data_IF_563747227843
#
_entry.id   IF_563747227843
#
_cell.length_a   1.000
_cell.length_b   1.000
_cell.length_c   1.000
_cell.angle_alpha   90.00
_cell.angle_beta   90.00
_cell.angle_gamma   90.00
#
_symmetry.space_group_name_H-M   'P 1'
#
loop_
_entity.id
_entity.type
_entity.pdbx_description
1 polymer ?
#
# COMPACT_ATOMS: atom_id res chain seq x y z
N UNK A 1 17.59 -7.47 -4.52
CA UNK A 1 18.57 -6.33 -4.55
C UNK A 1 19.56 -7.29 -4.70
N UNK A 2 20.73 -7.01 -5.88
CA UNK A 2 22.21 -7.74 -6.57
C UNK A 2 22.90 -6.61 -6.46
N UNK A 3 24.03 -6.59 -5.89
CA UNK A 3 24.95 -5.70 -5.80
C UNK A 3 26.22 -6.10 -6.05
N UNK A 4 27.31 -5.27 -6.75
CA UNK A 4 28.24 -5.64 -8.01
C UNK A 4 28.98 -4.75 -7.29
N UNK A 5 30.32 -5.72 -6.78
CA UNK A 5 31.39 -4.94 -6.24
C UNK A 5 32.16 -5.74 -7.14
N UNK A 6 33.56 -4.59 -7.72
CA UNK A 6 34.46 -4.49 -8.83
C UNK A 6 35.26 -4.20 -8.14
N UNK A 7 36.40 -5.48 -7.50
CA UNK A 7 37.83 -5.40 -7.57
C UNK A 7 38.54 -6.20 -8.70
N UNK A 8 39.59 -5.34 -9.32
CA UNK A 8 40.58 -5.65 -10.29
C UNK A 8 41.53 -7.35 -9.46
N UNK A 9 40.99 -8.13 -9.92
CA UNK A 9 42.04 -9.64 -9.69
C UNK A 9 41.08 -10.93 -9.97
N UNK A 10 41.15 -11.10 -11.41
CA UNK A 10 39.98 -12.24 -11.98
C UNK A 10 40.26 -13.98 -11.30
N UNK A 11 38.87 -13.49 -10.54
CA UNK A 11 38.40 -14.49 -9.42
C UNK A 11 36.71 -14.07 -9.98
N UNK A 12 36.55 -15.17 -10.95
CA UNK A 12 34.76 -15.14 -10.82
C UNK A 12 33.83 -15.29 -10.01
N UNK A 13 33.67 -14.42 -9.17
CA UNK A 13 32.69 -14.31 -8.43
C UNK A 13 31.55 -15.42 -8.42
N UNK A 14 31.75 -16.69 -7.83
CA UNK A 14 30.37 -17.22 -7.95
C UNK A 14 29.47 -16.67 -7.42
N UNK A 15 28.13 -16.17 -8.03
CA UNK A 15 26.92 -16.00 -7.87
C UNK A 15 26.31 -17.50 -6.98
N UNK A 16 26.62 -16.90 -5.43
CA UNK A 16 25.83 -17.70 -4.40
C UNK A 16 24.35 -17.16 -4.21
N UNK A 17 23.37 -18.15 -4.89
CA UNK A 17 22.10 -18.00 -5.03
C UNK A 17 21.69 -18.50 -3.23
N UNK A 18 21.46 -17.86 -2.41
CA UNK A 18 20.86 -18.23 -1.02
C UNK A 18 19.64 -19.58 -1.63
N UNK A 19 20.29 -20.19 -0.85
CA UNK A 19 19.09 -21.07 -0.58
C UNK A 19 17.36 -21.16 -0.37
N UNK A 20 17.15 -21.55 -1.58
CA UNK A 20 15.34 -20.69 -0.95
C UNK A 20 15.29 -21.47 0.20
N UNK A 21 14.63 -20.43 1.11
CA UNK A 21 14.04 -20.96 2.35
C UNK A 21 12.75 -21.27 2.49
N UNK A 22 12.15 -22.05 1.16
CA UNK A 22 10.68 -22.07 1.02
C UNK A 22 9.75 -21.01 1.27
N UNK A 23 10.72 -19.24 1.59
CA UNK A 23 9.27 -18.36 1.25
C UNK A 23 9.26 -18.03 -0.09
N UNK A 24 8.05 -17.90 -0.15
CA UNK A 24 7.47 -17.25 -1.50
C UNK A 24 6.56 -16.19 -1.34
N UNK A 25 6.70 -15.40 -2.56
CA UNK A 25 5.96 -14.29 -2.53
C UNK A 25 4.66 -13.94 -3.17
N UNK A 26 3.81 -13.78 -2.33
CA UNK A 26 2.49 -14.36 -2.89
C UNK A 26 1.84 -12.70 -3.05
N UNK A 27 1.89 -11.83 -2.29
CA UNK A 27 1.21 -10.85 -2.50
C UNK A 27 2.22 -9.83 -3.63
N UNK A 28 1.75 -8.65 -4.07
CA UNK A 28 1.89 -7.49 -4.60
C UNK A 28 1.15 -5.99 -4.33
N UNK A 29 1.72 -5.11 -4.91
CA UNK A 29 0.87 -3.69 -5.13
C UNK A 29 0.41 -3.58 -6.15
N UNK A 30 -0.58 -2.84 -6.34
CA UNK A 30 -1.17 -2.68 -7.81
C UNK A 30 -0.72 -1.19 -7.71
N UNK A 31 -0.68 0.00 -8.38
CA UNK A 31 -0.86 1.06 -8.34
C UNK A 31 -0.91 1.84 -9.96
N UNK A 32 -2.52 2.53 -10.09
CA UNK A 32 -2.55 2.78 -10.92
C UNK A 32 -2.99 4.56 -11.01
N UNK A 33 -2.66 5.09 -9.83
CA UNK A 33 -2.80 6.76 -9.85
C UNK A 33 -1.14 7.29 -9.77
N UNK A 34 -0.29 6.68 -9.78
CA UNK A 34 1.37 7.52 -9.67
C UNK A 34 1.26 7.93 -11.14
N UNK A 35 1.64 8.91 -11.82
CA UNK A 35 2.09 9.06 -12.71
C UNK A 35 3.18 8.48 -13.14
N UNK A 36 4.25 8.31 -12.56
CA UNK A 36 5.58 7.61 -12.75
C UNK A 36 4.77 5.96 -12.84
N UNK A 37 4.06 5.39 -12.80
CA UNK A 37 3.46 3.70 -13.44
C UNK A 37 3.24 3.25 -14.93
N UNK A 38 4.10 2.86 -15.49
CA UNK A 38 4.38 2.74 -16.52
C UNK A 38 3.04 2.09 -17.73
N UNK A 39 1.77 1.47 -16.82
CA UNK A 39 0.89 1.13 -16.84
C UNK A 39 0.01 2.06 -16.75
N UNK A 40 -0.26 3.42 -16.71
CA UNK A 40 -1.23 3.95 -16.80
C UNK A 40 -2.19 4.31 -17.75
N UNK A 41 -3.46 4.26 -17.37
CA UNK A 41 -4.22 3.89 -19.08
C UNK A 41 -4.47 2.64 -20.03
N UNK A 42 -4.10 1.56 -19.07
CA UNK A 42 -4.15 0.26 -19.72
C UNK A 42 -5.87 0.10 -19.28
N UNK A 43 -5.71 -0.88 -20.73
CA UNK A 43 -7.40 -1.09 -21.42
C UNK A 43 -7.26 -3.03 -20.47
N UNK A 44 -8.74 -3.45 -20.05
CA UNK A 44 -8.83 -4.66 -19.50
C UNK A 44 -8.20 -5.81 -19.90
N UNK A 45 -8.10 -6.13 -21.06
CA UNK A 45 -6.90 -6.78 -22.10
C UNK A 45 -5.82 -6.81 -21.26
N UNK A 46 -5.76 -5.87 -21.11
CA UNK A 46 -3.96 -5.63 -20.42
C UNK A 46 -4.14 -5.91 -19.05
N UNK A 47 -4.68 -5.26 -18.16
CA UNK A 47 -4.79 -5.68 -17.03
C UNK A 47 -5.42 -7.21 -16.60
N UNK A 48 -5.85 -7.97 -17.61
CA UNK A 48 -6.24 -8.87 -17.28
C UNK A 48 -5.02 -10.23 -18.13
N UNK A 49 -4.14 -9.44 -18.77
CA UNK A 49 -2.68 -10.19 -18.86
C UNK A 49 -1.83 -10.06 -17.51
N UNK A 50 -1.73 -8.98 -16.72
CA UNK A 50 -1.31 -8.66 -15.85
C UNK A 50 -1.29 -9.48 -14.50
N UNK A 51 -2.99 -9.92 -14.41
CA UNK A 51 -3.51 -10.66 -13.59
C UNK A 51 -3.18 -12.14 -13.38
N UNK A 52 -3.12 -12.46 -14.75
CA UNK A 52 -2.53 -13.95 -15.53
C UNK A 52 -1.11 -14.19 -15.20
N UNK A 53 -0.41 -13.17 -14.98
CA UNK A 53 1.30 -13.19 -15.31
C UNK A 53 1.60 -13.48 -13.81
N UNK A 54 0.62 -12.45 -12.48
CA UNK A 54 1.06 -12.89 -11.31
C UNK A 54 0.53 -13.76 -11.01
N UNK A 55 -0.46 -14.47 -11.13
CA UNK A 55 -1.24 -15.94 -10.63
C UNK A 55 -0.35 -16.87 -11.56
N UNK A 56 0.60 -16.47 -12.72
CA UNK A 56 1.43 -17.73 -12.78
C UNK A 56 2.34 -18.18 -11.93
N UNK A 57 3.28 -16.65 -11.51
CA UNK A 57 4.04 -16.55 -10.90
C UNK A 57 3.73 -16.90 -9.19
N UNK A 58 2.67 -17.07 -9.09
CA UNK A 58 2.48 -17.54 -7.46
C UNK A 58 1.56 -16.51 -6.92
N UNK A 59 1.61 -15.23 -7.24
CA UNK A 59 1.17 -14.21 -6.31
C UNK A 59 -0.84 -14.64 -6.35
N UNK A 60 -0.70 -14.65 -5.41
CA UNK A 60 -2.18 -14.57 -5.03
C UNK A 60 -3.14 -13.77 -4.34
N UNK A 61 -2.44 -12.62 -3.66
CA UNK A 61 -2.87 -11.37 -2.83
C UNK A 61 -2.72 -10.10 -4.00
N UNK A 62 -3.48 -9.59 -4.32
CA UNK A 62 -3.56 -8.13 -5.00
C UNK A 62 -3.52 -6.55 -3.71
N UNK A 63 -2.89 -6.01 -4.10
CA UNK A 63 -3.07 -4.89 -3.00
C UNK A 63 -3.21 -3.61 -3.35
N UNK A 64 -4.47 -2.77 -4.10
CA UNK A 64 -4.53 -1.55 -4.59
C UNK A 64 -3.71 -0.60 -3.28
N UNK A 65 -2.58 0.27 -3.84
CA UNK A 65 -2.66 1.17 -2.82
C UNK A 65 -3.10 2.41 -2.15
N UNK A 66 -4.05 2.87 -3.25
CA UNK A 66 -5.16 4.09 -3.27
C UNK A 66 -6.52 4.15 -4.32
N UNK A 67 -7.59 3.88 -4.08
CA UNK A 67 -8.75 4.13 -5.07
C UNK A 67 -8.70 5.33 -5.63
N UNK A 68 -7.69 6.63 -4.92
CA UNK A 68 -7.75 7.98 -5.52
C UNK A 68 -6.85 8.69 -4.61
N UNK A 69 -6.37 9.42 -5.52
CA UNK A 69 -5.76 10.29 -5.51
C UNK A 69 -5.55 11.88 -5.71
N UNK A 70 -5.80 12.90 -4.62
CA UNK A 70 -6.63 13.97 -4.76
C UNK A 70 -7.68 13.72 -5.87
N UNK A 71 -7.32 14.41 -6.83
CA UNK A 71 -8.85 14.83 -7.61
C UNK A 71 -9.31 13.42 -8.64
N UNK A 72 -8.09 12.69 -8.80
CA UNK A 72 -8.48 11.60 -9.68
C UNK A 72 -8.75 10.25 -8.86
N UNK A 73 -9.59 9.41 -9.20
CA UNK A 73 -10.62 8.10 -8.63
C UNK A 73 -10.33 7.37 -9.33
N UNK A 74 -10.12 6.04 -9.03
CA UNK A 74 -10.66 4.30 -9.60
C UNK A 74 -11.73 4.18 -9.96
N UNK A 75 -13.16 4.76 -9.22
CA UNK A 75 -14.51 3.97 -9.45
C UNK A 75 -15.83 5.36 -8.83
N UNK A 76 -17.11 4.78 -9.41
CA UNK A 76 -17.91 5.76 -9.43
C UNK A 76 -18.09 6.06 -7.67
N UNK A 77 -17.11 6.85 -7.43
CA UNK A 77 -17.60 7.13 -5.74
C UNK A 77 -18.82 8.67 -5.82
N UNK A 78 -20.22 8.30 -5.53
CA UNK A 78 -20.89 9.66 -5.19
C UNK A 78 -20.15 10.57 -4.68
N UNK A 79 -19.94 10.60 -3.25
CA UNK A 79 -18.95 11.56 -2.45
C UNK A 79 -18.40 12.48 -2.97
N UNK A 80 -17.19 11.44 -3.92
CA UNK A 80 -15.66 12.21 -4.48
C UNK A 80 -16.09 13.16 -5.75
N UNK A 81 -16.89 12.44 -6.19
CA UNK A 81 -17.20 13.17 -7.83
C UNK A 81 -18.09 14.18 -7.22
N UNK A 82 -19.07 13.80 -5.67
CA UNK A 82 -20.00 15.45 -5.65
C UNK A 82 -18.45 16.36 -5.34
N UNK A 83 -17.41 16.12 -4.49
CA UNK A 83 -16.34 16.77 -4.33
C UNK A 83 -15.26 17.51 -5.55
N UNK A 84 -15.92 17.04 -6.77
CA UNK A 84 -15.09 17.70 -8.30
C UNK A 84 -14.25 16.83 -8.55
N UNK A 85 -14.19 15.46 -7.81
CA UNK A 85 -13.07 14.49 -8.32
C UNK A 85 -13.30 14.01 -10.16
N UNK A 86 -12.78 13.26 -10.39
CA UNK A 86 -12.74 12.55 -11.81
C UNK A 86 -12.10 11.00 -11.79
N UNK A 87 -12.85 10.50 -12.66
CA UNK A 87 -12.72 8.79 -13.07
C UNK A 87 -11.97 8.92 -14.33
N UNK A 88 -11.89 8.02 -14.54
CA UNK A 88 -11.40 7.27 -16.43
C UNK A 88 -12.85 6.74 -16.69
N UNK A 89 -13.27 6.23 -17.86
CA UNK A 89 -14.17 5.96 -18.44
C UNK A 89 -14.76 4.59 -18.09
N UNK A 90 -14.31 4.29 -17.35
CA UNK A 90 -14.84 2.39 -16.48
C UNK A 90 -14.13 2.53 -15.17
N UNK A 91 -15.03 2.06 -14.61
CA UNK A 91 -14.83 1.54 -12.94
C UNK A 91 -13.76 0.57 -12.79
N UNK A 92 -12.47 1.07 -12.43
CA UNK A 92 -11.19 -0.12 -12.26
C UNK A 92 -11.15 -0.70 -10.88
N UNK A 93 -12.21 -0.56 -10.35
CA UNK A 93 -12.07 -1.11 -8.57
C UNK A 93 -13.14 -2.78 -9.10
N UNK A 94 -14.33 -2.18 -10.31
CA UNK A 94 -15.08 -3.38 -10.00
C UNK A 94 -13.98 -4.32 -11.41
N UNK A 95 -13.68 -4.09 -12.32
CA UNK A 95 -12.98 -4.52 -13.07
C UNK A 95 -11.84 -5.10 -12.48
N UNK A 96 -10.34 -4.38 -11.25
CA UNK A 96 -10.18 -5.45 -10.70
C UNK A 96 -10.48 -6.65 -10.03
N UNK A 97 -11.58 -6.44 -9.31
CA UNK A 97 -12.23 -7.56 -8.06
C UNK A 97 -12.84 -8.50 -9.40
N UNK A 98 -13.65 -8.29 -10.48
CA UNK A 98 -13.46 -9.68 -11.26
C UNK A 98 -12.40 -10.19 -11.43
N UNK A 99 -11.04 -9.83 -12.08
CA UNK A 99 -10.11 -10.14 -12.39
C UNK A 99 -9.28 -10.72 -11.53
N UNK A 100 -9.38 -10.50 -10.08
CA UNK A 100 -9.14 -11.26 -8.80
C UNK A 100 -9.86 -12.95 -8.45
N UNK A 101 -11.14 -12.36 -9.02
CA UNK A 101 -12.21 -13.48 -8.55
C UNK A 101 -11.89 -14.33 -9.89
N UNK A 102 -11.69 -14.38 -10.93
CA UNK A 102 -11.65 -14.69 -12.42
C UNK A 102 -10.56 -15.60 -11.99
N UNK A 103 -9.02 -15.29 -11.38
CA UNK A 103 -8.08 -15.73 -11.29
C UNK A 103 -7.77 -16.20 -9.84
N UNK A 104 -9.17 -16.56 -8.83
CA UNK A 104 -8.81 -16.90 -7.76
C UNK A 104 -7.87 -16.26 -6.87
N UNK A 105 -7.80 -15.05 -6.76
CA UNK A 105 -6.69 -13.91 -5.93
C UNK A 105 -7.57 -13.38 -4.98
N UNK A 106 -7.14 -12.79 -4.17
CA UNK A 106 -7.82 -11.96 -2.87
C UNK A 106 -7.15 -10.52 -3.27
N UNK A 107 -8.01 -9.05 -2.93
CA UNK A 107 -8.18 -7.99 -3.49
C UNK A 107 -8.23 -7.08 -2.15
N UNK A 108 -6.86 -6.44 -1.90
CA UNK A 108 -7.21 -5.46 -0.62
C UNK A 108 -7.25 -4.20 -1.01
N UNK A 109 -8.54 -3.91 -0.71
CA UNK A 109 -8.87 -2.49 -1.68
C UNK A 109 -7.89 -0.95 -0.57
N UNK A 110 -7.28 -0.39 -1.37
CA UNK A 110 -6.60 0.55 -0.43
C UNK A 110 -7.63 2.25 -0.94
N UNK A 111 -7.40 2.13 0.44
CA UNK A 111 -8.47 3.74 0.67
C UNK A 111 -8.21 5.33 -0.38
N UNK A 112 -8.72 6.39 0.23
CA UNK A 112 -8.91 7.24 -1.01
C UNK A 112 -7.59 8.24 0.40
N UNK A 113 -6.45 8.65 -1.06
CA UNK A 113 -5.60 9.54 -0.74
C UNK A 113 -6.31 10.82 -0.54
N UNK A 114 -6.34 12.02 -0.24
CA UNK A 114 -6.73 13.21 -0.01
C UNK A 114 -5.44 14.20 -0.94
N UNK A 115 -4.34 13.90 -0.50
CA UNK A 115 -2.86 14.35 -0.96
C UNK A 115 -3.05 15.62 0.26
N UNK A 116 -3.63 15.37 1.23
CA UNK A 116 -3.47 16.83 2.28
C UNK A 116 -2.55 15.98 3.57
N UNK A 117 -2.43 14.77 3.43
CA UNK A 117 -1.21 14.27 4.46
C UNK A 117 0.05 14.42 3.39
N UNK A 118 0.35 14.60 2.71
CA UNK A 118 1.44 14.82 2.00
C UNK A 118 1.80 16.20 2.38
N UNK A 119 1.11 17.52 1.98
CA UNK A 119 0.81 19.23 2.23
C UNK A 119 0.94 18.98 3.49
N UNK A 120 0.44 18.43 4.77
CA UNK A 120 0.72 19.03 6.12
C UNK A 120 0.98 18.11 6.91
N UNK A 121 1.90 16.89 6.86
CA UNK A 121 2.57 15.84 7.36
C UNK A 121 1.31 15.11 8.63
N UNK A 122 0.52 15.12 8.18
CA UNK A 122 -0.94 15.02 9.71
C UNK A 122 -2.16 13.93 8.67
N UNK A 123 -2.00 12.76 8.93
CA UNK A 123 -2.55 11.73 8.52
C UNK A 123 -4.48 11.82 9.03
N UNK A 124 -4.50 12.55 9.93
CA UNK A 124 -5.93 13.17 10.94
C UNK A 124 -6.94 13.42 9.44
N UNK A 125 -6.12 14.25 8.48
CA UNK A 125 -7.05 15.00 7.73
C UNK A 125 -7.78 13.70 6.71
N UNK A 126 -6.88 12.37 6.46
CA UNK A 126 -7.61 11.30 5.96
C UNK A 126 -8.84 10.64 6.48
N UNK A 127 -9.35 10.98 7.29
CA UNK A 127 -10.29 10.53 8.27
C UNK A 127 -11.74 10.63 7.75
N UNK A 128 -11.69 11.92 7.51
CA UNK A 128 -13.21 12.67 7.00
C UNK A 128 -13.53 12.08 5.78
N UNK A 129 -12.86 11.75 4.50
CA UNK A 129 -12.98 11.51 3.19
C UNK A 129 -13.40 9.93 3.28
N UNK A 130 -12.57 9.51 4.01
CA UNK A 130 -12.34 7.29 4.07
C UNK A 130 -14.05 7.37 4.77
N UNK A 131 -14.39 7.82 5.67
CA UNK A 131 -15.47 7.91 6.21
C UNK A 131 -16.48 7.25 5.23
N UNK A 132 -16.31 8.41 4.46
CA UNK A 132 -17.51 8.16 3.01
C UNK A 132 -17.15 7.15 2.47
N UNK A 133 -16.14 7.05 1.86
CA UNK A 133 -15.73 6.09 1.37
C UNK A 133 -15.53 4.84 1.44
N UNK A 134 -15.14 4.43 2.68
CA UNK A 134 -15.41 3.06 3.19
C UNK A 134 -16.83 2.74 3.07
N UNK A 135 -18.05 3.52 3.81
CA UNK A 135 -19.03 2.80 3.32
C UNK A 135 -19.25 2.61 1.51
N UNK A 136 -19.33 3.84 1.26
CA UNK A 136 -20.00 3.56 -0.27
C UNK A 136 -18.79 2.31 -1.17
N UNK A 137 -17.87 2.11 -0.40
CA UNK A 137 -16.93 0.69 -1.40
C UNK A 137 -17.45 -0.51 -1.17
N UNK A 138 -17.79 -0.56 0.61
CA UNK A 138 -18.57 -1.92 1.17
C UNK A 138 -19.86 -2.26 0.58
N UNK A 139 -20.65 -1.02 0.15
CA UNK A 139 -22.14 -1.44 -0.42
C UNK A 139 -22.05 -2.03 -1.38
N UNK A 140 -20.79 -1.38 -2.89
CA UNK A 140 -20.72 -0.88 -3.77
C UNK A 140 -19.79 -2.63 -4.46
N UNK A 141 -19.38 -2.76 -3.47
CA UNK A 141 -18.22 -3.88 -3.96
C UNK A 141 -18.38 -5.19 -2.79
N UNK A 142 -18.35 -5.00 -1.66
CA UNK A 142 -17.76 -6.00 -0.89
C UNK A 142 -18.91 -7.20 -0.62
N UNK A 143 -20.19 -6.35 -0.76
CA UNK A 143 -21.08 -7.89 -0.79
C UNK A 143 -20.80 -8.74 -2.25
N UNK A 144 -20.65 -7.99 -2.88
CA UNK A 144 -20.60 -8.57 -4.55
C UNK A 144 -19.47 -9.61 -5.03
N UNK A 145 -18.43 -9.09 -4.57
CA UNK A 145 -17.37 -9.58 -4.75
C UNK A 145 -16.25 -10.51 -4.04
N UNK A 146 -16.46 -11.79 -4.03
CA UNK A 146 -15.53 -12.85 -2.97
C UNK A 146 -13.92 -12.46 -3.41
N UNK A 147 -13.72 -11.98 -4.34
CA UNK A 147 -12.62 -11.65 -3.92
C UNK A 147 -12.29 -10.23 -3.10
N UNK A 148 -12.81 -9.81 -2.74
CA UNK A 148 -12.71 -8.64 -1.48
C UNK A 148 -12.40 -8.97 -0.56
N UNK A 149 -10.47 -8.80 -0.36
CA UNK A 149 -10.16 -9.79 0.54
C UNK A 149 -9.74 -9.17 2.06
N UNK A 150 -9.72 -8.03 2.53
CA UNK A 150 -9.73 -7.07 2.50
C UNK A 150 -9.59 -5.47 2.31
N UNK A 151 -9.01 -4.46 3.57
CA UNK A 151 -8.68 -3.28 3.39
C UNK A 151 -7.02 -3.36 2.95
N UNK A 152 -6.61 -1.98 2.57
CA UNK A 152 -5.20 -1.39 2.69
C UNK A 152 -5.94 -0.04 3.21
N UNK A 153 -5.06 0.52 4.60
CA UNK A 153 -5.27 1.44 4.89
C UNK A 153 -4.17 2.59 4.58
N UNK A 154 -4.51 3.01 3.21
CA UNK A 154 -3.62 3.87 2.86
C UNK A 154 -2.57 5.23 3.43
N UNK A 155 -1.45 5.27 4.07
CA UNK A 155 -0.78 6.29 4.10
C UNK A 155 0.80 5.58 4.14
N UNK A 156 1.41 6.14 3.20
CA UNK A 156 3.17 5.96 3.71
C UNK A 156 3.82 6.76 4.98
N UNK A 157 3.29 6.83 6.17
CA UNK A 157 3.69 7.20 7.12
C UNK A 157 5.20 6.45 7.44
N UNK A 158 5.71 7.52 8.27
CA UNK A 158 7.24 7.50 9.00
C UNK A 158 6.37 7.47 10.49
N UNK A 159 7.32 6.80 11.05
CA UNK A 159 7.35 6.71 13.00
C UNK A 159 6.72 8.40 13.57
N UNK A 160 6.79 9.27 12.84
CA UNK A 160 7.36 10.72 13.18
C UNK A 160 5.78 11.45 12.63
N UNK A 161 4.87 10.65 11.73
CA UNK A 161 3.61 11.20 11.12
C UNK A 161 2.40 11.65 12.05
N UNK A 162 2.12 12.76 12.14
CA UNK A 162 1.23 12.81 12.79
C UNK A 162 -0.38 12.28 13.06
N UNK A 163 -0.90 12.44 13.94
CA UNK A 163 -2.15 11.54 13.50
C UNK A 163 -2.12 10.25 12.76
N UNK A 164 -0.98 9.75 12.89
CA UNK A 164 -0.97 8.09 12.47
C UNK A 164 -1.88 7.53 13.39
N UNK A 165 -1.65 7.52 14.83
CA UNK A 165 -2.52 6.37 16.02
C UNK A 165 -4.13 6.60 15.21
N UNK A 166 -4.68 7.56 15.23
CA UNK A 166 -5.97 7.68 16.00
C UNK A 166 -6.44 8.02 14.10
N UNK A 167 -6.18 8.28 13.25
CA UNK A 167 -5.99 8.02 11.83
C UNK A 167 -6.17 6.43 11.51
N UNK A 168 -5.37 5.48 12.22
CA UNK A 168 -5.44 4.16 11.37
C UNK A 168 -6.37 3.76 12.56
N UNK A 169 -6.58 4.30 13.94
CA UNK A 169 -7.91 3.47 14.64
C UNK A 169 -9.20 3.74 14.17
N UNK A 170 -9.59 5.01 13.68
CA UNK A 170 -10.71 5.75 13.17
C UNK A 170 -10.79 4.58 11.64
N UNK A 171 -10.31 4.23 10.76
CA UNK A 171 -10.39 4.10 9.23
C UNK A 171 -10.37 2.40 9.97
N UNK A 172 -9.11 1.81 10.57
CA UNK A 172 -9.42 0.18 10.60
C UNK A 172 -10.56 -0.18 11.46
N UNK A 173 -11.40 0.64 11.98
CA UNK A 173 -12.38 0.27 13.00
C UNK A 173 -13.62 0.58 11.82
N UNK A 174 -13.82 1.14 10.79
CA UNK A 174 -14.43 1.26 10.27
C UNK A 174 -14.52 0.35 9.34
N UNK A 175 -13.43 0.33 8.99
CA UNK A 175 -13.34 -1.50 7.58
C UNK A 175 -13.61 -2.74 8.47
N UNK A 176 -13.11 -2.75 9.51
CA UNK A 176 -14.04 -3.88 10.34
C UNK A 176 -15.16 -3.78 10.55
N UNK A 177 -15.93 -2.91 10.97
CA UNK A 177 -16.92 -2.65 11.20
C UNK A 177 -17.96 -3.00 10.10
N UNK A 178 -17.72 -2.12 8.73
CA UNK A 178 -18.45 -2.57 7.83
C UNK A 178 -18.50 -3.66 7.05
N UNK A 179 -17.59 -4.57 6.98
CA UNK A 179 -17.15 -5.62 6.44
C UNK A 179 -17.45 -6.98 7.27
N UNK A 180 -17.21 -6.93 8.55
CA UNK A 180 -17.64 -7.99 9.45
C UNK A 180 -16.77 -8.30 10.18
N UNK A 181 -15.24 -7.58 10.11
CA UNK A 181 -14.33 -7.71 10.55
C UNK A 181 -13.00 -8.32 9.48
N UNK A 182 -13.33 -8.43 8.01
CA UNK A 182 -11.81 -8.59 7.16
C UNK A 182 -11.13 -7.97 7.91
N UNK A 183 -9.71 -8.53 7.23
CA UNK A 183 -8.24 -7.93 7.64
C UNK A 183 -8.16 -6.35 6.95
N UNK A 184 -7.35 -5.92 7.47
CA UNK A 184 -6.76 -4.53 7.83
C UNK A 184 -5.30 -4.65 7.15
N UNK A 185 -4.16 -3.41 6.75
CA UNK A 185 -3.27 -3.53 6.03
C UNK A 185 -2.42 -2.67 5.77
N UNK A 186 -1.20 -2.41 6.40
CA UNK A 186 -0.75 -1.06 6.51
C UNK A 186 1.15 -0.97 5.83
N UNK A 187 1.15 -0.25 5.18
CA UNK A 187 2.74 -0.21 4.79
C UNK A 187 3.46 0.98 4.70
N UNK A 188 4.23 1.32 6.16
CA UNK A 188 5.22 2.14 6.69
C UNK A 188 6.32 2.21 6.03
N UNK A 189 6.70 3.26 6.12
CA UNK A 189 8.38 3.16 5.69
C UNK A 189 9.25 2.72 7.35
N UNK A 190 10.61 2.33 6.21
CA UNK A 190 11.29 2.08 7.61
C UNK A 190 12.53 3.49 7.90
N UNK A 191 12.81 3.35 8.84
CA UNK A 191 13.73 4.63 9.01
C UNK A 191 15.17 4.03 9.23
N UNK A 192 16.26 4.22 9.19
CA UNK A 192 17.62 3.68 9.13
C UNK A 192 18.21 4.39 10.27
N UNK A 193 19.43 4.07 10.50
CA UNK A 193 20.86 4.78 11.19
C UNK A 193 20.94 5.79 10.18
N UNK A 194 21.14 5.88 9.02
CA UNK A 194 21.43 6.75 8.03
C UNK A 194 20.72 7.01 6.83
N UNK A 195 20.24 8.50 7.28
CA UNK A 195 19.40 8.85 6.29
C UNK A 195 19.65 8.93 4.57
N UNK A 196 18.85 8.30 3.90
CA UNK A 196 19.32 8.33 2.54
C UNK A 196 18.95 9.16 1.68
N UNK A 197 19.88 10.19 1.20
CA UNK A 197 19.59 11.40 0.43
C UNK A 197 19.56 11.30 -0.96
N UNK A 198 18.15 11.60 -1.38
CA UNK A 198 17.83 11.71 -2.44
C UNK A 198 16.68 12.20 -2.85
N UNK A 199 15.59 11.93 -2.80
CA UNK A 199 14.31 12.19 -3.11
C UNK A 199 13.55 13.13 -2.33
N UNK A 200 13.23 12.57 -1.05
CA UNK A 200 12.36 13.12 -0.60
C UNK A 200 12.62 14.03 0.73
N UNK A 201 13.08 14.66 0.37
CA UNK A 201 13.49 15.63 1.45
C UNK A 201 14.01 14.90 3.18
N UNK A 202 14.37 13.93 3.36
CA UNK A 202 15.16 13.01 4.33
C UNK A 202 16.22 13.96 4.98
N UNK A 203 16.18 13.87 5.53
CA UNK A 203 17.38 14.56 6.82
C UNK A 203 18.23 13.47 7.43
N UNK A 204 19.45 14.58 7.55
CA UNK A 204 19.82 13.61 9.13
C UNK A 204 19.11 13.31 10.27
N UNK A 205 18.45 14.33 10.61
CA UNK A 205 17.45 14.26 11.70
C UNK A 205 16.48 12.92 11.68
N UNK A 206 16.29 12.49 10.43
CA UNK A 206 15.68 11.82 9.93
C UNK A 206 16.04 10.30 10.61
N UNK A 207 17.62 9.77 10.60
CA UNK A 207 18.14 8.96 11.09
C UNK A 207 17.78 8.92 12.28
N UNK A 208 17.53 7.02 12.66
CA UNK A 208 17.24 6.81 14.13
C UNK A 208 18.28 5.54 14.30
N UNK A 209 18.24 5.27 15.79
CA UNK A 209 18.51 4.32 16.42
C UNK A 209 18.07 3.01 15.94
N UNK A 210 18.08 1.50 16.04
CA UNK A 210 17.96 0.42 15.93
C UNK A 210 16.58 0.13 17.41
N UNK A 211 17.35 0.89 18.29
CA UNK A 211 16.10 0.53 19.49
C UNK A 211 15.06 1.79 19.91
N UNK A 212 15.67 3.00 19.18
CA UNK A 212 14.59 4.21 19.39
C UNK A 212 13.43 3.66 18.40
N UNK A 213 13.81 3.20 17.03
CA UNK A 213 13.09 3.07 15.96
C UNK A 213 11.96 1.78 16.91
N UNK A 214 12.37 0.73 17.03
CA UNK A 214 11.66 -0.66 18.03
C UNK A 214 10.64 0.32 19.18
N UNK A 215 10.93 0.99 19.69
CA UNK A 215 10.29 2.03 20.75
C UNK A 215 9.14 2.63 20.22
N UNK A 216 9.82 3.21 19.26
CA UNK A 216 8.44 4.39 18.81
C UNK A 216 7.45 3.35 18.10
N UNK A 217 8.00 2.26 17.07
CA UNK A 217 6.88 1.56 16.53
C UNK A 217 5.90 0.54 17.84
N UNK A 218 7.00 0.10 18.47
CA UNK A 218 6.39 -0.55 19.12
C UNK A 218 5.20 0.23 19.78
N UNK A 219 5.11 1.66 20.37
CA UNK A 219 3.84 2.62 20.63
C UNK A 219 2.75 2.48 19.84
N UNK A 220 3.32 2.63 18.12
CA UNK A 220 2.15 2.81 17.33
C UNK A 220 1.81 1.31 17.31
N UNK A 221 2.06 0.62 17.53
CA UNK A 221 1.45 -0.70 16.81
C UNK A 221 0.63 -1.06 18.40
N UNK A 222 0.92 -0.82 19.63
CA UNK A 222 0.39 -0.82 20.57
C UNK A 222 -1.03 0.20 20.45
N UNK A 223 -0.85 1.17 19.78
CA UNK A 223 -2.23 1.84 19.63
C UNK A 223 -3.29 1.79 18.45
N UNK A 224 -2.54 0.33 17.84
CA UNK A 224 -3.53 0.38 16.53
C UNK A 224 -3.66 -1.22 16.46
N UNK A 225 -3.16 -2.10 17.36
CA UNK A 225 -3.22 -3.64 17.22
C UNK A 225 -4.62 -4.22 16.64
N UNK A 226 -5.72 -3.76 17.51
CA UNK A 226 -6.89 -3.54 17.21
C UNK A 226 -7.53 -3.75 16.48
N UNK A 227 -7.06 -2.67 15.44
CA UNK A 227 -7.40 -2.49 14.33
C UNK A 227 -6.71 -2.72 12.32
N UNK A 228 -5.85 -3.10 13.09
CA UNK A 228 -5.16 -3.68 12.30
C UNK A 228 -4.24 -5.02 12.07
N UNK A 229 -4.15 -5.28 10.86
CA UNK A 229 -4.47 -6.72 11.23
C UNK A 229 -2.11 -7.15 10.44
N UNK A 230 -1.97 -6.71 9.72
CA UNK A 230 -0.86 -6.80 8.96
C UNK A 230 -0.21 -5.36 9.04
N UNK A 231 1.32 -5.87 8.62
CA UNK A 231 2.25 -4.42 8.14
C UNK A 231 3.22 -4.86 7.59
N UNK A 232 3.40 -4.41 6.40
CA UNK A 232 4.73 -4.36 5.60
C UNK A 232 5.29 -3.50 5.29
N UNK A 233 6.84 -3.54 5.87
CA UNK A 233 7.33 -2.16 6.25
C UNK A 233 8.27 -2.07 4.80
N UNK A 234 8.13 -0.56 4.46
CA UNK A 234 8.81 -0.50 2.72
C UNK A 234 10.14 0.26 3.36
N UNK A 235 11.55 0.06 2.45
CA UNK A 235 12.52 0.49 2.87
C UNK A 235 13.54 1.10 1.76
N UNK A 236 12.68 1.94 1.02
CA UNK A 236 13.14 2.38 0.07
C UNK A 236 13.98 3.36 0.82
N UNK A 237 13.81 3.75 1.56
CA UNK A 237 14.66 5.18 2.47
C UNK A 237 16.27 4.59 3.82
N UNK A 238 16.03 3.25 3.72
CA UNK A 238 17.14 2.55 4.38
C UNK A 238 18.28 2.57 3.23
N UNK A 239 19.63 3.01 4.00
CA UNK A 239 20.88 2.91 3.50
C UNK A 239 21.29 1.10 4.11
N UNK A 240 21.23 0.45 3.16
CA UNK A 240 21.03 -1.68 3.37
C UNK A 240 22.97 -1.53 3.14
N UNK A 241 23.78 -0.43 3.76
CA UNK A 241 25.24 -1.01 3.64
C UNK A 241 25.36 -1.16 4.66
N UNK A 242 25.32 -2.29 5.44
CA UNK A 242 25.60 -3.08 7.26
C UNK A 242 27.17 -2.71 7.04
#
# INVERSE_FOLDING_TARGET
MISFSSSPGGETDKFIIPKNNGLKITGTFLDEISHDIPHQNWSEREWEQDFRHMKSIGIDTVIMIRSGYRKFITYPSKYLLGKGCYMPSFDLVDMYLRLAEKYQMKFYFGLYDSGKYWDTGDLSWEIEDNKYVIDEVWKQYGEKYKSFGGWYISGEISRKTKGAIDAFRAMGKQCKDVSGGLPTFISPWIDGKKAVMGTDKLTKEDAVSVQEHEREWNEIFDGIHEVVDACAFQDGHIDLSL
#
